data_IF_123394576339
#
_entry.id   IF_123394576339
#
_cell.length_a   1.000
_cell.length_b   1.000
_cell.length_c   1.000
_cell.angle_alpha   90.00
_cell.angle_beta   90.00
_cell.angle_gamma   90.00
#
_symmetry.space_group_name_H-M   'P 1'
#
loop_
_entity.id
_entity.type
_entity.pdbx_description
1 polymer ?
#
# COMPACT_ATOMS: atom_id res chain seq x y z
N UNK A 1 6.06 19.12 -3.12
CA UNK A 1 4.99 18.60 -2.16
C UNK A 1 4.65 17.34 -2.94
N UNK A 2 4.23 16.28 -2.84
CA UNK A 2 3.51 14.60 -2.84
C UNK A 2 2.52 15.44 -3.02
N UNK A 3 1.68 15.04 -4.00
CA UNK A 3 0.04 14.96 -4.38
C UNK A 3 -0.42 14.04 -3.13
N UNK A 4 -1.29 14.51 -2.00
CA UNK A 4 -1.58 13.96 -1.00
C UNK A 4 -2.69 12.89 -1.27
N UNK A 5 -3.63 13.26 -2.60
CA UNK A 5 -4.46 12.26 -2.94
C UNK A 5 -4.15 11.57 -4.75
N UNK A 6 -3.80 10.45 -4.63
CA UNK A 6 -3.50 9.63 -5.88
C UNK A 6 -4.53 9.23 -6.55
N UNK A 7 -6.02 9.81 -6.10
CA UNK A 7 -7.21 8.33 -6.83
C UNK A 7 -6.92 7.04 -7.25
N UNK A 8 -5.86 6.40 -8.01
CA UNK A 8 -5.52 5.07 -8.19
C UNK A 8 -4.15 4.77 -8.20
N UNK A 9 -3.45 3.88 -6.84
CA UNK A 9 -2.33 3.04 -6.46
C UNK A 9 -2.12 1.67 -6.97
N UNK A 10 -1.04 1.57 -7.33
CA UNK A 10 -0.96 0.32 -8.04
C UNK A 10 0.33 -0.72 -7.21
N UNK A 11 -0.14 -1.78 -6.32
CA UNK A 11 0.67 -2.22 -5.82
C UNK A 11 1.16 -3.57 -6.18
N UNK A 12 2.69 -3.66 -7.00
CA UNK A 12 2.91 -4.03 -7.82
C UNK A 12 3.39 -5.61 -7.63
N UNK A 13 3.89 -5.75 -6.36
CA UNK A 13 4.84 -7.64 -6.15
C UNK A 13 4.11 -7.75 -4.37
N UNK A 14 4.21 -7.26 -3.26
CA UNK A 14 4.40 -7.44 -2.26
C UNK A 14 5.33 -8.45 -1.65
N UNK A 15 5.05 -9.60 -1.00
CA UNK A 15 5.37 -10.61 -0.53
C UNK A 15 5.95 -12.01 -1.87
N UNK A 16 4.69 -11.44 -2.74
CA UNK A 16 4.29 -12.41 -4.02
C UNK A 16 5.84 -12.86 -4.36
N UNK A 17 6.01 -14.34 -5.66
CA UNK A 17 6.88 -14.62 -6.11
C UNK A 17 6.05 -15.43 -7.29
N UNK A 18 7.17 -15.66 -8.37
CA UNK A 18 6.42 -15.55 -9.67
C UNK A 18 5.83 -17.57 -10.03
N UNK A 19 6.34 -18.00 -8.48
CA UNK A 19 5.92 -19.29 -8.47
C UNK A 19 3.76 -18.93 -8.18
N UNK A 20 3.45 -17.80 -7.55
CA UNK A 20 2.45 -17.34 -6.71
C UNK A 20 1.62 -16.91 -8.25
N UNK A 21 2.48 -15.90 -9.23
CA UNK A 21 1.87 -15.46 -10.20
C UNK A 21 3.13 -14.94 -11.04
N UNK A 22 3.19 -15.61 -12.43
CA UNK A 22 4.14 -15.42 -13.20
C UNK A 22 4.67 -14.20 -13.56
N UNK A 23 3.43 -13.11 -13.44
CA UNK A 23 3.96 -12.14 -14.02
C UNK A 23 4.02 -11.08 -12.43
N UNK A 24 4.30 -11.31 -11.51
CA UNK A 24 5.21 -10.74 -10.33
C UNK A 24 6.22 -10.24 -10.84
N UNK A 25 6.79 -9.00 -10.79
CA UNK A 25 7.64 -7.98 -11.38
C UNK A 25 8.96 -8.58 -9.59
N UNK A 26 9.91 -8.79 -10.02
CA UNK A 26 10.89 -8.77 -8.80
C UNK A 26 12.39 -8.20 -9.26
N UNK A 27 12.73 -8.40 -10.06
CA UNK A 27 13.93 -8.01 -10.55
C UNK A 27 13.60 -6.38 -10.59
N UNK A 28 14.59 -5.22 -10.71
CA UNK A 28 14.65 -3.53 -10.68
C UNK A 28 13.95 -3.61 -12.23
N UNK A 29 14.22 -3.93 -13.15
CA UNK A 29 13.91 -3.79 -14.96
C UNK A 29 12.32 -4.29 -14.69
N UNK A 30 11.90 -5.12 -13.90
CA UNK A 30 10.62 -6.21 -14.28
C UNK A 30 9.52 -4.82 -13.33
N UNK A 31 9.96 -4.22 -12.07
CA UNK A 31 9.28 -3.49 -11.30
C UNK A 31 9.46 -2.30 -12.20
N UNK A 32 10.40 -1.59 -13.02
CA UNK A 32 9.98 -0.28 -13.71
C UNK A 32 9.18 -0.14 -15.21
N UNK A 33 9.43 -1.69 -15.46
CA UNK A 33 8.63 -1.72 -16.86
C UNK A 33 6.90 -2.00 -16.45
N UNK A 34 6.72 -2.56 -15.30
CA UNK A 34 5.51 -3.12 -14.76
C UNK A 34 4.98 -1.85 -14.46
N UNK A 35 5.69 -0.52 -13.37
CA UNK A 35 5.47 0.31 -12.91
C UNK A 35 4.91 1.40 -14.00
N UNK A 36 5.53 1.35 -15.20
CA UNK A 36 5.34 2.48 -16.50
C UNK A 36 4.05 1.59 -16.92
N UNK A 37 3.72 0.12 -17.36
CA UNK A 37 2.52 -0.15 -17.67
C UNK A 37 1.15 0.09 -17.13
N UNK A 38 1.76 0.33 -15.79
CA UNK A 38 0.42 0.40 -14.32
C UNK A 38 0.01 1.83 -14.58
N UNK A 39 1.50 2.99 -14.49
CA UNK A 39 0.37 4.19 -15.24
C UNK A 39 0.05 4.26 -16.35
N UNK A 40 0.48 4.12 -17.53
CA UNK A 40 0.16 4.19 -18.68
C UNK A 40 -1.37 3.58 -18.71
N UNK A 41 -2.03 2.33 -17.87
CA UNK A 41 -3.35 2.28 -17.84
C UNK A 41 -3.96 3.30 -16.74
N UNK A 42 -3.50 4.01 -15.85
CA UNK A 42 -4.30 5.08 -15.80
C UNK A 42 -3.99 5.43 -13.76
N UNK A 43 -2.81 4.32 -12.95
CA UNK A 43 -2.14 4.50 -11.58
C UNK A 43 -1.31 6.05 -11.62
N UNK A 44 -1.80 6.32 -10.34
CA UNK A 44 -0.97 7.55 -10.18
C UNK A 44 0.33 7.65 -9.02
N UNK A 45 0.18 6.49 -8.59
CA UNK A 45 1.10 6.36 -7.47
C UNK A 45 1.13 4.62 -7.27
N UNK A 46 3.00 4.85 -7.04
CA UNK A 46 3.51 2.79 -7.24
C UNK A 46 3.56 2.48 -5.42
N UNK A 47 3.30 1.86 -5.66
CA UNK A 47 3.45 0.81 -4.24
C UNK A 47 4.52 -0.34 -4.42
N UNK A 48 5.79 -1.06 -3.82
CA UNK A 48 6.07 -1.70 -4.61
C UNK A 48 7.41 -2.28 -3.06
N UNK A 49 7.61 -4.09 -3.00
CA UNK A 49 8.34 -4.52 -2.44
C UNK A 49 10.12 -5.01 -2.90
N UNK A 50 10.83 -3.68 -2.33
CA UNK A 50 12.18 -4.40 -3.01
C UNK A 50 13.06 -5.71 -2.88
N UNK A 51 13.60 -6.23 -4.15
CA UNK A 51 14.30 -7.35 -3.62
C UNK A 51 15.38 -7.55 -3.91
N UNK A 52 16.58 -7.86 -2.79
CA UNK A 52 18.06 -8.14 -3.39
C UNK A 52 18.08 -9.27 -4.41
N UNK A 53 19.72 -9.35 -4.58
CA UNK A 53 19.73 -10.27 -5.30
C UNK A 53 19.48 -11.58 -5.42
N UNK A 54 19.36 -12.40 -4.13
CA UNK A 54 18.43 -13.45 -3.84
C UNK A 54 16.45 -13.85 -4.16
N UNK A 55 16.46 -12.48 -4.49
CA UNK A 55 14.90 -12.54 -4.43
C UNK A 55 14.19 -12.11 -3.59
N UNK A 56 15.24 -11.99 -2.40
CA UNK A 56 14.21 -11.92 -0.59
C UNK A 56 14.06 -10.53 -0.54
N UNK A 57 12.60 -10.24 -0.04
CA UNK A 57 12.47 -8.85 0.51
C UNK A 57 13.73 -8.02 1.16
N UNK A 58 13.61 -6.89 1.08
CA UNK A 58 14.20 -6.36 1.87
C UNK A 58 14.55 -4.54 2.18
N UNK A 59 15.44 -4.08 3.06
CA UNK A 59 14.72 -2.71 3.64
C UNK A 59 16.43 -2.19 3.55
N UNK A 60 17.25 -3.26 2.91
CA UNK A 60 18.62 -2.54 2.71
C UNK A 60 18.33 -0.82 1.82
N UNK A 61 19.09 0.32 2.35
CA UNK A 61 18.58 1.46 1.76
C UNK A 61 19.29 1.32 0.82
N UNK A 62 20.57 1.05 -0.08
CA UNK A 62 21.10 1.06 -1.03
C UNK A 62 20.31 0.43 -2.10
N UNK A 63 19.88 -0.78 -1.87
CA UNK A 63 18.61 -1.33 -2.96
C UNK A 63 17.32 -0.92 -3.02
N UNK A 64 16.87 -0.19 -1.98
CA UNK A 64 15.76 0.63 -1.43
C UNK A 64 16.07 2.21 -2.67
N UNK A 65 17.34 2.27 -2.42
CA UNK A 65 17.09 3.63 -3.58
C UNK A 65 17.71 3.84 -4.16
N UNK A 66 18.06 2.80 -5.12
CA UNK A 66 18.02 2.10 -6.16
C UNK A 66 17.06 1.77 -7.14
N UNK A 67 16.35 0.58 -6.90
CA UNK A 67 15.46 0.09 -7.39
C UNK A 67 13.84 1.85 -7.36
N UNK A 68 13.62 2.17 -6.08
CA UNK A 68 12.77 3.40 -6.02
C UNK A 68 13.09 4.31 -7.32
N UNK A 69 15.12 4.96 -7.63
CA UNK A 69 15.11 5.96 -8.42
C UNK A 69 15.06 5.09 -9.95
N UNK A 70 14.85 3.89 -10.01
CA UNK A 70 15.03 3.69 -11.33
C UNK A 70 13.49 3.14 -11.66
N UNK A 71 12.26 2.90 -10.84
CA UNK A 71 11.16 2.92 -11.16
C UNK A 71 10.40 4.40 -11.40
N UNK A 72 10.88 5.25 -10.51
CA UNK A 72 10.51 6.75 -10.97
C UNK A 72 10.81 7.09 -11.96
N UNK A 73 12.31 6.93 -12.86
CA UNK A 73 12.24 7.48 -13.55
C UNK A 73 11.70 6.86 -15.02
N UNK A 74 11.29 5.43 -14.91
CA UNK A 74 10.75 4.87 -15.78
C UNK A 74 9.03 5.09 -15.86
N UNK A 75 8.64 5.58 -14.87
CA UNK A 75 7.11 5.75 -15.00
C UNK A 75 6.68 7.00 -14.44
N UNK A 76 7.48 8.42 -13.78
CA UNK A 76 7.15 9.23 -13.28
C UNK A 76 6.29 10.06 -12.84
N UNK A 77 5.59 8.77 -11.77
CA UNK A 77 4.64 8.98 -10.78
C UNK A 77 5.60 8.96 -9.02
N UNK A 78 4.88 9.47 -7.80
CA UNK A 78 5.63 8.90 -6.89
C UNK A 78 5.33 7.16 -6.75
N UNK A 79 6.88 7.00 -6.14
CA UNK A 79 7.33 5.58 -5.45
C UNK A 79 7.64 5.47 -4.10
N UNK A 80 6.28 3.98 -3.27
CA UNK A 80 6.58 3.78 -2.11
C UNK A 80 6.96 2.97 -1.84
N UNK A 81 7.35 2.15 -0.87
CA UNK A 81 7.58 1.45 -0.06
C UNK A 81 7.11 0.45 1.08
N UNK A 82 7.53 -1.05 1.14
CA UNK A 82 7.00 -1.41 2.57
C UNK A 82 8.12 -0.80 3.61
N UNK A 83 7.17 -0.89 4.73
CA UNK A 83 8.36 -1.37 6.15
C UNK A 83 8.05 -2.49 7.09
N UNK A 84 7.51 -3.10 6.26
CA UNK A 84 7.04 -4.22 7.40
C UNK A 84 7.78 -5.35 7.87
N UNK A 85 7.41 -5.86 9.26
CA UNK A 85 8.30 -6.60 10.20
C UNK A 85 8.43 -7.93 9.72
N UNK A 86 7.86 -8.09 8.81
CA UNK A 86 7.93 -9.61 8.15
C UNK A 86 9.44 -9.38 7.27
N UNK A 87 9.81 -8.75 7.00
CA UNK A 87 11.09 -8.58 6.22
C UNK A 87 12.06 -7.90 7.37
N UNK A 88 12.33 -7.33 8.21
CA UNK A 88 12.81 -7.20 9.66
C UNK A 88 12.20 -7.06 11.17
N UNK A 89 12.13 -8.01 11.79
CA UNK A 89 11.15 -8.46 12.62
C UNK A 89 11.64 -7.37 13.99
N UNK A 90 12.97 -7.17 14.32
CA UNK A 90 13.42 -6.21 14.90
C UNK A 90 13.47 -4.75 14.66
N UNK A 91 12.49 -4.18 15.68
CA UNK A 91 11.89 -2.38 15.40
C UNK A 91 13.10 -1.94 15.48
N UNK A 92 14.22 -1.61 16.24
CA UNK A 92 15.43 -1.16 16.12
C UNK A 92 16.15 -1.35 15.16
N UNK A 93 16.57 -2.57 14.74
CA UNK A 93 17.50 -2.73 12.83
C UNK A 93 16.31 -1.93 12.20
N UNK A 94 15.15 -2.28 12.31
CA UNK A 94 14.63 -1.85 11.07
C UNK A 94 14.32 -0.55 11.12
N UNK A 95 13.80 0.07 12.05
CA UNK A 95 14.40 1.98 12.62
C UNK A 95 15.65 2.48 11.82
N UNK A 96 16.68 1.44 12.16
CA UNK A 96 18.29 1.60 11.36
C UNK A 96 18.05 1.68 10.03
N UNK A 97 17.74 1.04 9.49
CA UNK A 97 17.56 1.02 7.88
C UNK A 97 16.62 1.94 7.01
N UNK A 98 15.35 2.28 7.67
CA UNK A 98 14.53 3.15 7.54
C UNK A 98 15.07 4.79 7.19
N UNK A 99 15.78 4.86 8.52
CA UNK A 99 16.73 6.07 8.66
C UNK A 99 17.56 6.11 7.40
N UNK A 100 18.35 5.33 6.93
CA UNK A 100 19.16 5.20 6.11
C UNK A 100 18.21 5.83 4.70
N UNK A 101 17.28 5.28 4.55
CA UNK A 101 16.94 5.62 2.81
C UNK A 101 16.61 7.29 2.42
N UNK A 102 16.56 7.34 1.35
CA UNK A 102 16.62 8.88 0.22
C UNK A 102 15.95 8.88 -0.95
N UNK A 103 15.35 7.86 -1.05
CA UNK A 103 14.44 7.70 -2.48
C UNK A 103 13.41 7.66 -2.22
N UNK A 104 12.53 6.78 -1.69
CA UNK A 104 11.20 6.48 -1.50
C UNK A 104 10.34 8.24 -1.16
N UNK A 105 9.53 8.44 -2.13
CA UNK A 105 8.47 9.34 -1.67
C UNK A 105 7.66 9.18 -0.61
N UNK A 106 7.11 8.15 -0.47
CA UNK A 106 6.81 7.49 0.87
C UNK A 106 7.01 5.50 1.26
N UNK A 107 6.03 5.58 2.44
CA UNK A 107 6.29 3.98 2.84
C UNK A 107 5.17 4.02 4.10
N UNK A 108 4.92 2.78 3.09
CA UNK A 108 3.31 2.23 4.26
C UNK A 108 4.07 1.85 5.76
N UNK A 109 3.38 2.19 6.85
CA UNK A 109 3.69 1.14 8.40
C UNK A 109 2.56 0.92 8.87
N UNK A 110 2.38 -0.53 9.12
CA UNK A 110 1.08 -1.15 9.77
C UNK A 110 1.35 -0.83 11.01
N UNK A 111 0.19 -0.11 11.26
CA UNK A 111 -0.18 0.37 12.92
C UNK A 111 -0.20 -0.56 13.94
N UNK A 112 -0.57 -1.88 13.46
CA UNK A 112 -0.32 -3.00 14.39
C UNK A 112 0.92 -3.55 14.82
N UNK A 113 2.02 -2.82 13.79
CA UNK A 113 3.24 -3.68 14.09
C UNK A 113 3.97 -3.35 15.33
N UNK A 114 5.01 -4.28 15.84
CA UNK A 114 5.63 -3.49 17.33
C UNK A 114 6.94 -2.25 16.41
N UNK A 115 6.85 -1.29 17.21
CA UNK A 115 7.67 -0.16 16.85
C UNK A 115 7.24 0.70 15.27
N UNK A 116 5.74 0.38 15.42
CA UNK A 116 5.13 1.50 14.30
C UNK A 116 5.37 3.12 14.14
N UNK A 117 5.19 3.43 15.66
CA UNK A 117 5.68 4.84 15.81
C UNK A 117 6.84 5.33 15.65
N UNK A 118 8.05 4.57 15.94
CA UNK A 118 9.65 4.44 15.74
C UNK A 118 9.80 4.93 14.32
N UNK A 119 9.16 3.55 13.87
CA UNK A 119 9.43 3.75 12.28
C UNK A 119 8.75 5.39 11.65
N UNK A 120 7.56 5.83 11.52
CA UNK A 120 7.25 6.40 11.68
C UNK A 120 7.76 8.26 12.19
N UNK A 121 8.10 7.85 12.92
CA UNK A 121 9.39 9.04 13.57
C UNK A 121 10.54 8.92 12.71
N UNK A 122 10.86 7.51 12.19
CA UNK A 122 12.40 7.79 11.41
C UNK A 122 12.41 8.07 9.85
N UNK A 123 10.51 7.61 9.20
CA UNK A 123 10.87 8.15 7.98
C UNK A 123 10.44 9.62 7.97
N UNK A 124 10.01 10.53 8.92
CA UNK A 124 9.85 11.99 9.28
C UNK A 124 11.05 12.20 9.08
N UNK A 125 12.86 11.91 9.57
CA UNK A 125 13.49 12.36 9.81
C UNK A 125 14.59 12.13 8.68
N UNK A 126 14.33 10.75 7.80
CA UNK A 126 14.59 10.81 6.77
C UNK A 126 13.58 11.46 5.43
N UNK A 127 12.67 12.29 5.91
CA UNK A 127 12.40 12.94 4.67
C UNK A 127 10.78 12.33 4.05
N UNK A 128 10.76 11.00 4.06
CA UNK A 128 10.03 10.34 3.57
C UNK A 128 8.45 10.38 3.82
N UNK A 129 7.16 10.57 3.31
CA UNK A 129 5.90 10.29 3.79
C UNK A 129 5.82 9.17 4.22
N UNK A 130 4.29 8.99 4.84
CA UNK A 130 4.15 7.90 5.87
C UNK A 130 2.47 8.04 5.11
N UNK A 131 2.27 6.34 5.02
CA UNK A 131 1.45 6.24 4.58
C UNK A 131 1.19 5.06 5.93
N UNK A 132 -0.11 5.69 6.40
CA UNK A 132 -0.40 4.85 8.08
C UNK A 132 -1.17 3.59 7.46
N UNK A 133 -0.84 2.56 7.97
CA UNK A 133 -1.90 1.47 7.36
C UNK A 133 -2.54 0.75 8.97
N UNK A 134 -4.22 1.11 8.65
CA UNK A 134 -4.72 0.57 9.78
C UNK A 134 -5.90 -0.45 8.73
N UNK A 135 -5.71 -1.45 9.98
CA UNK A 135 -6.34 -2.29 9.62
C UNK A 135 -7.50 -2.91 10.63
N UNK A 136 -7.36 -2.22 11.63
CA UNK A 136 -8.48 -2.19 13.30
C UNK A 136 -8.94 -1.26 13.28
N UNK A 137 -9.62 -0.88 13.84
CA UNK A 137 -9.93 0.00 14.74
C UNK A 137 -8.99 0.73 16.08
N UNK A 138 -8.54 -0.02 16.44
CA UNK A 138 -7.12 -0.38 17.67
C UNK A 138 -5.72 0.77 17.13
N UNK A 139 -5.96 0.37 15.78
CA UNK A 139 -4.93 1.01 14.59
C UNK A 139 -5.10 2.34 14.79
N UNK A 140 -6.56 2.98 14.43
CA UNK A 140 -6.87 4.16 14.43
C UNK A 140 -6.98 4.86 15.28
N UNK A 141 -7.11 4.34 16.36
CA UNK A 141 -6.93 4.96 17.99
C UNK A 141 -4.89 4.85 18.29
N UNK A 142 -4.44 3.94 17.48
CA UNK A 142 -2.50 4.17 17.95
C UNK A 142 -2.58 5.32 17.07
N UNK A 143 -2.89 6.00 15.75
CA UNK A 143 -2.52 7.12 14.71
C UNK A 143 -2.91 8.05 15.47
N UNK A 144 -4.39 8.08 16.00
CA UNK A 144 -5.10 9.76 17.13
C UNK A 144 -3.74 9.61 17.97
N UNK A 145 -2.97 8.57 18.72
CA UNK A 145 -2.64 9.03 19.90
C UNK A 145 -0.72 9.22 19.87
N UNK A 146 -0.30 8.68 18.57
CA UNK A 146 1.23 8.78 17.99
C UNK A 146 1.65 9.97 18.16
N UNK A 147 0.89 11.08 18.39
CA UNK A 147 0.99 12.55 18.15
C UNK A 147 1.97 13.06 16.51
N UNK A 148 1.90 11.84 15.58
CA UNK A 148 2.16 12.14 14.40
C UNK A 148 1.13 12.07 13.45
N UNK A 149 -0.37 12.31 13.48
CA UNK A 149 -1.69 11.86 12.86
C UNK A 149 -1.71 13.07 11.49
N UNK A 150 -0.76 14.30 12.28
CA UNK A 150 -0.88 15.75 11.25
C UNK A 150 0.56 15.35 10.30
N UNK A 151 1.10 14.22 10.50
CA UNK A 151 2.56 14.28 9.53
C UNK A 151 2.40 13.00 8.38
N UNK A 152 1.29 12.20 8.12
CA UNK A 152 1.13 11.32 7.68
C UNK A 152 0.48 11.89 6.47
N UNK A 153 0.88 11.14 5.36
CA UNK A 153 0.44 11.96 4.09
C UNK A 153 -0.68 11.18 3.31
N UNK A 154 -0.73 10.11 4.13
CA UNK A 154 -2.34 9.21 4.12
C UNK A 154 -2.63 8.76 4.82
N UNK A 155 -3.60 7.76 4.80
CA UNK A 155 -4.21 6.87 5.84
C UNK A 155 -4.97 5.88 4.89
N UNK A 156 -4.45 4.33 4.98
CA UNK A 156 -4.54 3.34 4.62
C UNK A 156 -5.69 2.26 5.19
N UNK A 157 -6.76 2.63 4.70
CA UNK A 157 -7.72 1.74 5.11
C UNK A 157 -7.73 0.39 4.97
N UNK A 158 -7.05 -0.60 5.34
CA UNK A 158 -7.28 -1.93 5.01
C UNK A 158 -7.06 -3.13 5.36
N UNK A 159 -8.40 -3.76 5.84
CA UNK A 159 -8.43 -4.58 6.54
C UNK A 159 -8.91 -5.65 5.45
N UNK A 160 -8.17 -6.96 5.88
CA UNK A 160 -7.57 -7.62 5.17
C UNK A 160 -7.94 -9.27 5.43
N UNK A 161 -7.73 -10.68 4.67
CA UNK A 161 -8.13 -11.92 5.31
C UNK A 161 -7.70 -12.12 6.97
N UNK A 162 -7.25 -11.35 7.25
CA UNK A 162 -6.79 -12.10 8.75
C UNK A 162 -7.73 -11.36 10.16
N UNK A 163 -8.22 -10.06 9.32
CA UNK A 163 -9.27 -9.41 9.97
C UNK A 163 -10.83 -10.38 10.36
N UNK A 164 -10.95 -11.39 8.94
CA UNK A 164 -11.93 -11.55 8.55
C UNK A 164 -11.70 -12.85 8.53
N UNK A 165 -11.00 -14.30 8.75
CA UNK A 165 -10.71 -15.27 8.80
C UNK A 165 -11.96 -16.14 9.70
N UNK A 166 -12.67 -15.76 10.47
CA UNK A 166 -13.62 -16.22 11.45
C UNK A 166 -15.27 -15.68 10.61
N UNK A 167 -15.04 -14.80 9.77
CA UNK A 167 -16.70 -14.56 8.91
C UNK A 167 -17.13 -15.44 8.53
N UNK A 168 -18.60 -15.34 8.25
CA UNK A 168 -19.47 -16.28 7.62
C UNK A 168 -19.99 -15.38 6.33
N UNK A 169 -19.50 -14.35 6.67
CA UNK A 169 -19.94 -13.04 5.33
C UNK A 169 -19.21 -11.90 4.89
N UNK A 170 -17.50 -12.29 5.04
CA UNK A 170 -16.27 -11.41 4.90
C UNK A 170 -16.59 -10.13 3.90
N UNK A 171 -17.64 -10.63 2.88
CA UNK A 171 -17.86 -9.12 1.74
C UNK A 171 -18.70 -8.17 2.89
N UNK A 172 -19.98 -8.44 3.57
CA UNK A 172 -20.22 -7.26 4.65
C UNK A 172 -19.68 -7.40 5.46
N UNK A 173 -19.17 -8.28 6.47
CA UNK A 173 -18.17 -7.77 7.63
C UNK A 173 -16.74 -6.59 7.23
N UNK A 174 -16.55 -7.10 5.81
CA UNK A 174 -15.42 -6.17 5.54
C UNK A 174 -15.95 -4.33 5.17
N UNK A 175 -16.88 -4.63 4.42
CA UNK A 175 -17.76 -3.42 4.60
C UNK A 175 -18.19 -2.77 5.70
N UNK A 176 -18.66 -3.49 6.66
CA UNK A 176 -18.82 -3.18 7.94
C UNK A 176 -17.34 -2.54 9.03
N UNK A 177 -16.60 -3.12 8.51
CA UNK A 177 -15.19 -2.86 9.66
C UNK A 177 -14.31 -1.34 8.93
N UNK A 178 -14.74 -1.41 7.31
CA UNK A 178 -14.05 -0.65 7.08
C UNK A 178 -15.18 1.00 7.30
N UNK A 179 -16.28 0.83 7.24
CA UNK A 179 -17.11 2.15 8.01
C UNK A 179 -16.93 2.13 8.92
N UNK A 180 -16.58 1.73 10.19
CA UNK A 180 -16.40 1.62 12.00
C UNK A 180 -14.95 2.42 11.77
N UNK A 181 -14.05 1.51 11.23
CA UNK A 181 -12.50 2.92 10.65
C UNK A 181 -13.01 3.64 10.58
N UNK A 182 -13.53 4.49 9.67
CA UNK A 182 -14.03 5.24 8.90
C UNK A 182 -14.40 6.74 9.78
N UNK A 183 -15.40 6.16 10.63
CA UNK A 183 -16.06 6.98 11.65
C UNK A 183 -15.50 6.60 12.98
N UNK A 184 -14.29 6.24 13.19
CA UNK A 184 -13.24 6.14 14.56
C UNK A 184 -12.46 7.57 13.56
N UNK A 185 -12.06 7.50 12.62
CA UNK A 185 -10.61 8.27 12.01
C UNK A 185 -11.46 9.55 11.66
N UNK A 186 -12.84 9.87 11.61
CA UNK A 186 -13.81 10.91 12.08
C UNK A 186 -14.10 11.40 13.22
N UNK A 187 -14.27 10.53 14.28
CA UNK A 187 -14.28 10.71 15.36
C UNK A 187 -13.05 11.69 16.01
N UNK A 188 -11.65 10.87 15.81
CA UNK A 188 -10.45 11.77 16.04
C UNK A 188 -9.98 12.91 15.52
N UNK A 189 -10.56 13.17 14.54
CA UNK A 189 -10.44 14.37 13.63
C UNK A 189 -9.23 14.29 12.83
N UNK A 190 -9.27 13.10 12.18
CA UNK A 190 -7.80 12.94 11.46
C UNK A 190 -8.33 13.44 10.25
N UNK A 191 -7.32 14.51 9.67
CA UNK A 191 -7.55 15.38 8.44
C UNK A 191 -7.27 14.83 7.33
N UNK A 192 -5.87 13.64 7.28
CA UNK A 192 -5.07 12.96 6.03
C UNK A 192 -6.12 12.36 5.13
N UNK A 193 -6.01 12.90 3.98
CA UNK A 193 -6.42 12.08 3.01
C UNK A 193 -6.49 10.26 2.91
N UNK A 194 -7.67 9.77 2.80
CA UNK A 194 -7.87 8.41 2.91
C UNK A 194 -7.54 7.64 1.59
N UNK A 195 -7.12 6.43 1.43
CA UNK A 195 -6.57 5.40 0.47
C UNK A 195 -7.27 4.17 1.03
N UNK A 196 -8.49 3.67 0.56
CA UNK A 196 -9.09 2.27 1.33
C UNK A 196 -8.77 1.38 0.36
N UNK A 197 -8.48 0.28 0.58
CA UNK A 197 -8.12 -1.17 -0.19
C UNK A 197 -8.38 -2.13 0.93
N UNK A 198 -8.28 -3.95 0.36
CA UNK A 198 -8.32 -4.89 0.97
C UNK A 198 -8.02 -5.83 0.14
N UNK A 199 -7.38 -6.73 0.28
CA UNK A 199 -6.54 -7.99 -0.03
C UNK A 199 -7.52 -9.43 -0.36
N UNK A 200 -7.17 -10.57 -0.97
CA UNK A 200 -7.63 -11.89 -1.45
C UNK A 200 -9.12 -11.23 -1.67
N UNK A 201 -10.19 -12.25 -1.14
CA UNK A 201 -11.46 -11.92 -1.77
C UNK A 201 -11.83 -10.55 -1.48
N UNK A 202 -11.59 -9.79 -0.83
CA UNK A 202 -12.64 -8.87 -0.25
C UNK A 202 -11.93 -7.57 -1.24
N UNK A 203 -10.98 -7.50 -1.96
CA UNK A 203 -10.17 -6.66 -2.57
C UNK A 203 -11.12 -5.81 -3.93
N UNK A 204 -11.68 -6.01 -4.85
CA UNK A 204 -13.11 -5.73 -5.45
C UNK A 204 -14.25 -5.29 -4.46
N UNK A 205 -14.53 -5.67 -3.60
CA UNK A 205 -15.50 -5.30 -2.60
C UNK A 205 -15.15 -3.84 -2.16
N UNK A 206 -13.88 -3.86 -1.77
CA UNK A 206 -13.45 -2.47 -0.36
C UNK A 206 -12.72 -1.46 -1.57
N UNK A 207 -12.78 -1.84 -2.79
CA UNK A 207 -12.40 -1.09 -3.90
C UNK A 207 -13.60 -0.26 -4.47
N UNK A 208 -14.80 -1.46 -4.76
CA UNK A 208 -15.89 -0.59 -5.37
C UNK A 208 -16.28 0.55 -4.28
N UNK A 209 -16.44 0.24 -2.82
CA UNK A 209 -16.82 0.66 -1.56
C UNK A 209 -15.85 2.28 -1.61
N UNK A 210 -14.61 1.89 -2.11
CA UNK A 210 -13.79 3.30 -2.20
C UNK A 210 -14.51 4.19 -3.16
N UNK A 211 -14.26 3.66 -4.07
CA UNK A 211 -14.66 4.76 -5.40
C UNK A 211 -16.58 4.80 -4.91
N UNK A 212 -17.22 4.42 -4.69
CA UNK A 212 -18.39 4.97 -4.34
C UNK A 212 -18.65 6.03 -2.87
N UNK A 213 -17.12 5.82 -1.98
CA UNK A 213 -17.19 7.16 -1.05
C UNK A 213 -16.22 7.92 -1.32
N UNK A 214 -15.75 8.20 -2.59
CA UNK A 214 -14.92 9.03 -3.40
C UNK A 214 -13.53 9.50 -2.53
N UNK A 215 -13.45 8.09 -2.04
CA UNK A 215 -11.83 7.76 -1.54
C UNK A 215 -10.57 7.59 -2.72
N UNK A 216 -9.62 7.67 -2.42
CA UNK A 216 -8.25 6.85 -3.14
C UNK A 216 -8.74 5.84 -2.86
N UNK A 217 -7.97 4.79 -4.07
CA UNK A 217 -8.12 3.35 -3.60
C UNK A 217 -6.71 2.57 -4.24
N UNK A 218 -6.91 1.27 -4.22
CA UNK A 218 -5.00 0.36 -4.71
C UNK A 218 -5.76 -0.61 -5.02
N UNK A 219 -4.52 -1.17 -6.20
CA UNK A 219 -5.12 -2.46 -6.61
C UNK A 219 -3.92 -2.74 -7.33
N UNK A 220 -3.73 -4.38 -7.01
CA UNK A 220 -2.22 -4.89 -7.77
C UNK A 220 -1.94 -6.25 -7.30
N UNK A 221 -0.89 -7.05 -8.02
CA UNK A 221 -0.98 -8.60 -7.57
C UNK A 221 -0.47 -8.60 -6.02
N UNK A 222 -0.24 -7.81 -5.04
CA UNK A 222 0.06 -7.51 -3.73
C UNK A 222 -1.31 -8.07 -3.37
N UNK A 223 -2.52 -7.57 -4.14
CA UNK A 223 -3.63 -7.63 -2.87
C UNK A 223 -4.75 -8.54 -3.73
N UNK A 224 -4.22 -8.74 -5.34
CA UNK A 224 -5.08 -10.32 -5.13
C UNK A 224 -4.79 -10.38 -7.02
N UNK A 225 -4.70 -11.84 -7.23
CA UNK A 225 -4.40 -12.63 -8.81
C UNK A 225 -5.89 -12.77 -9.45
N UNK A 226 -6.73 -12.08 -9.25
CA UNK A 226 -7.93 -12.31 -9.67
C UNK A 226 -8.71 -10.96 -10.11
N UNK A 227 -9.11 -10.84 -11.46
CA UNK A 227 -10.13 -9.50 -12.09
C UNK A 227 -11.29 -10.02 -11.31
N UNK A 228 -12.26 -8.59 -11.52
CA UNK A 228 -13.40 -8.37 -11.16
C UNK A 228 -14.47 -10.02 -11.28
N UNK A 229 -14.49 -10.10 -12.25
CA UNK A 229 -15.05 -11.29 -13.08
C UNK A 229 -14.30 -12.49 -12.47
N UNK A 230 -13.69 -12.89 -11.33
CA UNK A 230 -13.30 -14.49 -10.34
C UNK A 230 -12.08 -14.96 -11.86
N UNK A 231 -11.58 -14.68 -12.89
CA UNK A 231 -10.99 -14.92 -14.02
C UNK A 231 -9.38 -14.84 -13.17
N UNK A 232 -8.66 -15.50 -13.15
CA UNK A 232 -7.15 -14.98 -13.27
C UNK A 232 -6.44 -13.89 -14.04
N UNK A 233 -6.55 -13.19 -12.99
CA UNK A 233 -5.64 -11.70 -14.46
C UNK A 233 -4.56 -12.13 -15.00
N UNK A 234 -4.33 -11.24 -15.95
CA UNK A 234 -2.94 -11.19 -16.82
C UNK A 234 -1.85 -10.38 -16.09
N UNK A 235 -2.04 -9.84 -15.65
CA UNK A 235 -0.65 -8.93 -14.32
C UNK A 235 -1.43 -7.63 -13.41
N UNK A 236 -1.06 -6.86 -13.21
CA UNK A 236 -0.68 -5.90 -12.56
C UNK A 236 -1.29 -4.44 -13.39
N UNK A 237 -1.11 -4.49 -14.98
CA UNK A 237 -1.77 -3.75 -15.80
C UNK A 237 -3.45 -3.69 -16.01
N UNK A 238 -3.64 -5.26 -15.97
CA UNK A 238 -4.64 -5.26 -16.40
C UNK A 238 -5.89 -5.55 -14.95
N UNK A 239 -5.11 -5.28 -14.23
CA UNK A 239 -5.93 -5.24 -12.51
C UNK A 239 -5.99 -3.53 -12.57
N UNK A 240 -5.28 -2.72 -12.89
CA UNK A 240 -5.22 -1.33 -13.28
C UNK A 240 -6.20 -0.51 -13.70
N UNK A 241 -6.28 -1.54 -15.31
CA UNK A 241 -7.32 -1.24 -16.41
C UNK A 241 -9.11 -1.16 -15.68
N UNK A 242 -8.83 -2.80 -15.05
CA UNK A 242 -10.57 -3.06 -14.48
C UNK A 242 -10.80 -2.25 -12.86
N UNK A 243 -9.93 -1.67 -12.47
CA UNK A 243 -10.45 -0.92 -11.28
C UNK A 243 -10.61 0.54 -11.89
N UNK A 244 -10.22 0.68 -12.97
CA UNK A 244 -10.23 2.19 -13.57
C UNK A 244 -11.93 2.30 -14.31
N UNK A 245 -12.10 1.09 -14.92
CA UNK A 245 -13.23 0.77 -15.56
C UNK A 245 -14.60 1.09 -14.33
N UNK A 246 -14.34 0.38 -13.43
CA UNK A 246 -14.77 0.56 -12.03
C UNK A 246 -15.11 2.43 -11.13
N UNK A 247 -14.05 2.99 -11.97
CA UNK A 247 -14.56 4.28 -11.86
C UNK A 247 -12.88 4.58 -10.95
N UNK A 248 -12.68 4.02 -10.79
CA UNK A 248 -10.97 4.23 -9.26
C UNK A 248 -10.58 5.40 -10.17
N UNK A 249 -9.69 6.41 -9.33
CA UNK A 249 -9.12 7.31 -9.85
C UNK A 249 -9.70 8.23 -10.74
N UNK A 250 -10.77 8.40 -10.66
CA UNK A 250 -11.95 9.20 -12.17
C UNK A 250 -11.67 10.66 -11.19
N UNK A 251 -11.89 11.72 -11.26
CA UNK A 251 -11.44 12.79 -10.94
C UNK A 251 -12.91 13.45 -11.11
#
# INVERSE_FOLDING_TARGET
>A
MISTRVGLQAALNGDRTKATHPATPLSVEELAQNAAACVAAGARAIHLHPRDPEGRETLDAGIVDEVVTKVREACGVPVGVTTSAEIEPDPERRLGLVRAWRAPDYASVNLSEAGATEIMEGLVEAGVGIEAGVWTVEDAERLGASGLSGRVTRVLVEPGELQLQDSEDKTADAVGLVEYIHRVLDRLDLKSPRLQHGDGEVTWVLLKDAVRRGLDTRIGLEDTLFGPDGERTAGNEALVRAARELGAGID
#
